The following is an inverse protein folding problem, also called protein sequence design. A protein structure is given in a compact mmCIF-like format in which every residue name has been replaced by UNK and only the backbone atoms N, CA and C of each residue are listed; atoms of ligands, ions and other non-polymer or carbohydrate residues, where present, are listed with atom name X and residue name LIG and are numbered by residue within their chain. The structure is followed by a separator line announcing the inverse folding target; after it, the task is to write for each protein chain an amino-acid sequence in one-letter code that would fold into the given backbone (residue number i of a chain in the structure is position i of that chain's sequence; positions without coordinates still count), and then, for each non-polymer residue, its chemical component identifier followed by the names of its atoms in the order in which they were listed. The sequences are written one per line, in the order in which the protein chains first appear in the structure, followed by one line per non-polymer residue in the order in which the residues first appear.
data_IF_946876979151
#
_entry.id   IF_946876979151
#
_cell.length_a   1.000
_cell.length_b   1.000
_cell.length_c   1.000
_cell.angle_alpha   90.00
_cell.angle_beta   90.00
_cell.angle_gamma   90.00
#
_symmetry.space_group_name_H-M   'P 1'
#
loop_
_entity.id
_entity.type
_entity.pdbx_description
1 polymer ?
#
# COMPACT_ATOMS: atom_id res chain seq x y z
N UNK A 1 4.31 -22.89 -3.35
CA UNK A 1 4.34 -22.30 -2.40
C UNK A 1 2.91 -21.01 -2.46
N UNK A 2 2.15 -20.73 -1.65
CA UNK A 2 0.93 -20.28 -1.82
C UNK A 2 0.98 -19.36 -1.05
N UNK A 3 0.92 -17.81 -1.42
CA UNK A 3 0.88 -16.47 -0.70
C UNK A 3 0.21 -15.74 -0.56
N UNK A 4 -1.03 -15.50 0.51
CA UNK A 4 -2.23 -14.24 0.71
C UNK A 4 -1.46 -13.07 0.89
N UNK A 5 -1.65 -12.03 -0.06
CA UNK A 5 -1.27 -10.71 0.43
C UNK A 5 -2.71 -9.75 0.55
N UNK A 6 -2.36 -8.69 1.66
CA UNK A 6 -3.21 -7.94 1.92
C UNK A 6 -3.01 -6.20 2.20
N UNK A 7 -3.96 -6.27 1.75
CA UNK A 7 -3.77 -4.52 1.38
C UNK A 7 -4.81 -3.78 1.66
N UNK A 8 -4.81 -2.88 3.31
CA UNK A 8 -5.89 -2.03 3.69
C UNK A 8 -5.44 -0.71 4.42
N UNK A 9 -4.40 -0.24 3.98
CA UNK A 9 -3.84 0.88 3.91
C UNK A 9 -4.25 1.78 3.44
N UNK A 10 -4.80 1.97 2.86
CA UNK A 10 -6.08 2.91 1.93
C UNK A 10 -7.36 2.77 1.75
N UNK A 11 -8.09 3.73 0.92
CA UNK A 11 -9.83 3.54 0.91
C UNK A 11 -10.52 2.36 -0.06
N UNK A 12 -9.18 1.85 -0.25
CA UNK A 12 -9.10 0.35 -0.76
C UNK A 12 -8.94 -0.67 0.57
N UNK A 13 -9.48 -2.19 0.35
CA UNK A 13 -9.23 -3.17 0.93
C UNK A 13 -9.75 -3.99 -0.13
N UNK A 14 -7.96 -4.81 -0.66
CA UNK A 14 -7.35 -5.41 -1.61
C UNK A 14 -6.49 -6.92 -0.73
N UNK A 15 -7.02 -7.95 -1.53
CA UNK A 15 -6.26 -9.07 -1.41
C UNK A 15 -5.97 -9.71 -2.70
N UNK A 16 -5.13 -10.83 -2.65
CA UNK A 16 -4.65 -11.36 -3.60
C UNK A 16 -3.62 -12.72 -3.12
N UNK A 17 -4.16 -13.79 -4.24
CA UNK A 17 -3.73 -15.05 -3.45
C UNK A 17 -2.67 -15.59 -4.95
N UNK A 18 -1.23 -15.76 -4.46
CA UNK A 18 -0.54 -15.90 -5.76
C UNK A 18 0.08 -17.73 -5.07
N UNK A 19 0.36 -18.20 -6.26
CA UNK A 19 1.24 -19.53 -5.84
C UNK A 19 2.27 -19.58 -7.10
N UNK A 20 3.18 -19.81 -6.77
CA UNK A 20 4.43 -20.05 -7.91
C UNK A 20 5.16 -18.71 -8.54
N UNK A 21 4.61 -18.01 -8.17
CA UNK A 21 5.02 -16.28 -8.64
C UNK A 21 3.88 -15.83 -9.72
N UNK A 22 2.81 -16.21 -10.05
CA UNK A 22 1.32 -16.31 -10.09
C UNK A 22 0.50 -15.43 -9.56
N UNK A 23 -0.26 -14.43 -10.08
CA UNK A 23 -1.74 -14.26 -9.37
C UNK A 23 -2.58 -15.03 -9.56
N UNK A 24 -3.09 -15.83 -8.86
CA UNK A 24 -4.24 -17.47 -9.28
C UNK A 24 -5.29 -16.11 -8.84
N UNK A 25 -5.80 -15.15 -8.16
CA UNK A 25 -6.80 -14.84 -8.12
C UNK A 25 -7.02 -13.24 -7.15
N UNK A 26 -7.74 -12.26 -7.62
CA UNK A 26 -7.41 -11.12 -6.56
C UNK A 26 -8.87 -10.48 -6.59
N UNK A 27 -9.03 -10.04 -5.43
CA UNK A 27 -10.06 -9.17 -5.09
C UNK A 27 -9.53 -7.64 -4.66
N UNK A 28 -10.39 -6.58 -5.13
CA UNK A 28 -10.29 -5.11 -4.95
C UNK A 28 -11.56 -3.97 -4.47
N UNK A 29 -11.65 -3.66 -3.57
CA UNK A 29 -12.96 -2.57 -3.78
C UNK A 29 -12.76 -1.56 -2.73
N UNK A 30 -13.13 -0.45 -3.47
CA UNK A 30 -13.35 0.80 -2.71
C UNK A 30 -14.22 0.71 -1.58
N UNK A 31 -13.91 0.35 -0.42
CA UNK A 31 -14.37 0.73 0.67
C UNK A 31 -14.91 1.72 1.64
N UNK A 32 -14.02 2.96 1.73
CA UNK A 32 -14.23 4.14 2.15
C UNK A 32 -14.44 3.94 4.05
N UNK A 33 -14.97 2.89 4.57
CA UNK A 33 -15.06 2.52 5.81
C UNK A 33 -15.40 1.41 5.35
N UNK A 34 -15.45 0.67 6.65
CA UNK A 34 -16.09 -0.66 6.81
C UNK A 34 -14.82 -2.45 6.48
N UNK A 35 -13.07 -1.55 6.70
CA UNK A 35 -12.48 -3.08 6.16
C UNK A 35 -12.14 -3.57 7.39
N UNK A 36 -12.53 -3.88 8.92
CA UNK A 36 -12.67 -4.66 9.18
C UNK A 36 -13.89 -5.83 9.16
N UNK A 37 -15.15 -5.06 8.58
CA UNK A 37 -16.32 -5.79 8.46
C UNK A 37 -15.91 -7.04 6.89
N UNK A 38 -15.12 -5.82 6.14
CA UNK A 38 -15.56 -6.52 4.90
C UNK A 38 -14.08 -7.71 4.51
N UNK A 39 -13.11 -7.21 4.89
CA UNK A 39 -11.42 -7.84 4.55
C UNK A 39 -11.87 -9.25 5.07
N UNK A 40 -12.62 -10.06 6.11
CA UNK A 40 -12.63 -11.67 6.39
C UNK A 40 -13.14 -12.12 4.99
N UNK A 41 -14.56 -11.69 4.81
CA UNK A 41 -15.26 -12.01 4.09
C UNK A 41 -14.81 -12.29 2.37
N UNK A 42 -13.92 -11.07 2.37
CA UNK A 42 -13.14 -10.78 0.97
C UNK A 42 -12.15 -11.96 0.37
N UNK A 43 -11.51 -12.46 1.50
CA UNK A 43 -10.04 -13.47 1.74
C UNK A 43 -11.39 -14.79 1.57
N UNK A 44 -12.24 -14.76 2.23
CA UNK A 44 -12.87 -16.27 2.48
C UNK A 44 -14.07 -16.21 0.82
N UNK A 45 -14.00 -15.53 -0.03
CA UNK A 45 -13.91 -15.20 -1.07
C UNK A 45 -13.34 -16.09 -2.34
N UNK A 46 -11.61 -16.39 -1.93
CA UNK A 46 -10.87 -16.60 -2.68
C UNK A 46 -10.78 -18.23 -2.58
N UNK A 47 -10.58 -18.92 -3.68
CA UNK A 47 -10.61 -20.07 -3.71
C UNK A 47 -9.53 -20.90 -2.36
N UNK A 48 -10.07 -22.13 -1.73
CA UNK A 48 -9.63 -22.77 -0.61
C UNK A 48 -9.82 -21.60 1.16
N UNK A 49 -11.27 -20.70 0.67
CA UNK A 49 -11.02 -19.56 1.87
C UNK A 49 -9.70 -18.31 1.74
N UNK A 50 -8.91 -19.02 0.77
CA UNK A 50 -7.59 -18.01 0.73
C UNK A 50 -6.64 -18.42 1.67
N UNK A 51 -6.65 -19.40 2.30
CA UNK A 51 -5.63 -20.49 2.66
C UNK A 51 -4.28 -20.71 1.96
N UNK A 52 -3.32 -19.87 2.81
CA UNK A 52 -1.96 -20.04 2.16
C UNK A 52 -0.89 -20.41 3.54
N UNK A 53 -0.07 -20.99 2.76
CA UNK A 53 1.91 -21.03 3.23
C UNK A 53 2.19 -19.63 3.90
N UNK A 54 2.03 -18.99 3.22
CA UNK A 54 2.38 -17.43 3.54
C UNK A 54 1.46 -16.66 3.40
N UNK A 55 1.55 -15.00 4.45
CA UNK A 55 0.78 -14.00 4.37
C UNK A 55 1.46 -13.15 4.20
N UNK A 56 1.30 -11.96 3.76
CA UNK A 56 2.02 -10.83 3.26
C UNK A 56 1.20 -9.75 3.56
N UNK A 57 1.57 -8.64 4.47
CA UNK A 57 0.46 -7.68 4.77
C UNK A 57 1.36 -5.76 4.57
N UNK A 58 0.61 -5.39 4.07
CA UNK A 58 0.49 -3.81 4.06
C UNK A 58 0.61 -2.94 5.53
N UNK A 59 2.28 -2.66 5.29
CA UNK A 59 2.64 -1.81 7.21
C UNK A 59 2.22 -0.26 7.04
N UNK A 60 1.73 -0.04 5.96
CA UNK A 60 1.66 1.32 5.74
C UNK A 60 2.86 1.88 4.97
N UNK A 61 3.23 3.39 4.94
CA UNK A 61 2.55 4.20 5.85
C UNK A 61 0.21 4.14 5.22
N UNK A 62 -0.36 4.79 5.49
CA UNK A 62 -1.53 5.43 5.17
C UNK A 62 -2.64 5.21 6.41
N UNK A 63 -4.03 4.66 6.26
CA UNK A 63 -4.68 5.01 7.34
C UNK A 63 -4.55 4.10 8.23
N UNK A 64 -4.60 4.90 9.54
CA UNK A 64 -4.11 4.60 10.85
C UNK A 64 -5.46 3.04 11.30
N UNK A 65 -6.32 3.21 11.23
CA UNK A 65 -7.38 1.99 11.47
C UNK A 65 -6.94 1.03 10.62
N UNK A 66 -7.01 1.32 8.98
CA UNK A 66 -6.59 0.37 7.70
C UNK A 66 -5.49 -0.52 8.33
N UNK A 67 -4.47 0.08 8.35
CA UNK A 67 -3.54 -0.62 8.33
C UNK A 67 -3.53 -2.05 9.77
N UNK A 68 -4.00 -1.44 10.48
CA UNK A 68 -4.15 -2.55 12.06
C UNK A 68 -5.19 -3.28 11.79
N UNK A 69 -6.31 -3.27 10.94
CA UNK A 69 -7.27 -4.07 10.45
C UNK A 69 -6.60 -5.25 9.33
N UNK A 70 -5.88 -4.82 9.04
CA UNK A 70 -4.75 -5.86 7.95
C UNK A 70 -4.09 -6.45 8.85
N UNK A 71 -3.16 -6.03 9.48
CA UNK A 71 -2.06 -6.92 10.56
C UNK A 71 -2.56 -7.16 11.60
N UNK A 72 -3.64 -6.82 11.90
CA UNK A 72 -4.34 -7.91 13.11
C UNK A 72 -4.98 -9.30 12.41
N UNK A 73 -5.77 -8.82 11.25
CA UNK A 73 -6.32 -10.49 10.34
C UNK A 73 -5.28 -11.21 10.30
N UNK A 74 -4.05 -10.72 9.75
CA UNK A 74 -2.62 -11.91 9.11
C UNK A 74 -2.00 -11.59 10.29
N UNK A 75 -2.33 -11.56 11.41
CA UNK A 75 -1.59 -12.02 12.55
C UNK A 75 -2.28 -13.73 13.13
N UNK A 76 -3.65 -12.78 13.11
CA UNK A 76 -5.22 -14.38 13.39
C UNK A 76 -4.91 -15.20 12.07
N UNK A 77 -4.63 -15.06 11.23
CA UNK A 77 -4.72 -16.00 10.14
C UNK A 77 -3.33 -16.85 10.24
N UNK A 78 -2.44 -15.98 10.25
CA UNK A 78 -1.25 -16.94 10.48
C UNK A 78 -1.05 -17.74 11.74
N UNK A 79 -1.45 -17.50 12.91
CA UNK A 79 -1.94 -18.49 13.95
C UNK A 79 -2.59 -19.79 13.95
N UNK A 80 -3.79 -19.28 13.22
CA UNK A 80 -4.79 -20.29 12.66
C UNK A 80 -4.27 -21.23 11.85
N UNK A 81 -3.65 -21.09 10.67
CA UNK A 81 -3.06 -21.53 9.17
C UNK A 81 -1.61 -22.29 9.45
N UNK A 82 -0.73 -22.03 10.64
CA UNK A 82 0.37 -22.09 10.59
C UNK A 82 1.45 -21.53 9.68
N UNK A 83 1.07 -20.34 9.52
CA UNK A 83 1.90 -19.96 8.13
C UNK A 83 2.90 -19.05 8.67
N UNK A 84 3.77 -18.73 7.06
CA UNK A 84 4.40 -17.77 7.57
C UNK A 84 4.14 -15.96 7.52
N UNK A 85 4.64 -15.59 7.99
CA UNK A 85 4.00 -13.56 8.21
C UNK A 85 4.96 -12.77 7.56
N UNK A 86 5.05 -11.79 7.04
CA UNK A 86 5.48 -10.79 6.28
C UNK A 86 4.98 -9.15 6.06
N UNK A 87 5.89 -8.15 5.95
CA UNK A 87 5.15 -6.69 6.33
C UNK A 87 5.64 -6.39 4.66
N UNK A 88 5.11 -5.39 3.91
CA UNK A 88 5.36 -4.47 3.34
C UNK A 88 5.16 -3.16 3.09
N UNK A 89 5.54 -2.18 3.05
CA UNK A 89 5.19 -0.91 2.44
C UNK A 89 4.45 -0.19 1.31
N UNK A 90 3.11 0.25 1.77
CA UNK A 90 2.49 1.05 0.55
C UNK A 90 3.62 1.74 -0.78
N UNK A 91 4.27 2.54 -0.34
CA UNK A 91 5.17 3.69 -1.15
C UNK A 91 5.39 2.85 -2.49
N UNK A 92 6.87 1.49 -2.23
CA UNK A 92 6.61 1.13 -3.50
C UNK A 92 5.98 0.27 -4.31
N UNK A 93 4.23 0.10 -3.70
CA UNK A 93 3.25 -0.64 -4.75
C UNK A 93 2.96 1.03 -5.76
N UNK A 94 2.93 2.03 -5.06
CA UNK A 94 2.38 3.21 -5.75
C UNK A 94 3.60 3.81 -6.78
N UNK A 95 4.73 3.70 -6.30
CA UNK A 95 6.15 3.84 -7.03
C UNK A 95 6.03 2.72 -8.56
N UNK A 96 5.34 1.62 -8.35
CA UNK A 96 5.57 0.40 -9.16
C UNK A 96 4.48 0.81 -10.41
N UNK A 97 3.27 1.53 -10.19
CA UNK A 97 2.38 1.92 -10.82
C UNK A 97 2.56 3.22 -11.62
N UNK A 98 3.26 3.94 -10.74
CA UNK A 98 4.14 5.41 -11.53
C UNK A 98 5.09 4.91 -12.55
N UNK A 99 5.61 3.75 -12.29
CA UNK A 99 6.92 3.32 -13.53
C UNK A 99 5.89 2.84 -14.64
N UNK A 100 5.12 2.02 -14.47
CA UNK A 100 4.30 1.40 -15.60
C UNK A 100 4.57 2.35 -16.87
N UNK A 101 4.36 3.68 -16.77
CA UNK A 101 4.51 4.40 -18.11
C UNK A 101 6.24 4.09 -18.98
N UNK A 102 6.81 3.88 -17.91
CA UNK A 102 8.31 3.40 -17.99
C UNK A 102 9.14 5.54 -18.67
N UNK A 103 8.54 6.79 -18.53
CA UNK A 103 8.44 7.81 -18.70
C UNK A 103 9.48 8.54 -18.05
N UNK A 104 10.07 8.02 -16.88
CA UNK A 104 10.99 8.01 -16.07
C UNK A 104 11.64 7.50 -14.91
N UNK A 105 13.15 7.07 -14.54
CA UNK A 105 13.70 6.36 -14.13
C UNK A 105 13.63 6.90 -12.09
N UNK A 106 13.18 7.73 -12.00
CA UNK A 106 13.17 8.58 -10.95
C UNK A 106 11.84 9.24 -10.31
N UNK A 107 11.08 8.83 -9.25
CA UNK A 107 9.68 9.49 -9.33
C UNK A 107 9.29 9.68 -7.41
N UNK A 108 9.09 10.78 -6.68
CA UNK A 108 8.20 10.68 -5.46
C UNK A 108 7.59 10.47 -5.35
N UNK A 109 6.96 9.07 -4.49
CA UNK A 109 5.72 8.90 -4.47
C UNK A 109 5.38 9.85 -2.99
N UNK A 110 3.88 10.18 -3.06
CA UNK A 110 3.49 11.34 -2.15
C UNK A 110 2.19 10.72 -2.08
N UNK A 111 1.75 10.50 -0.43
CA UNK A 111 0.36 10.17 -0.18
C UNK A 111 0.05 10.82 0.95
N UNK A 112 -1.03 11.19 0.81
CA UNK A 112 -1.77 11.64 1.87
C UNK A 112 -1.76 11.14 3.52
N UNK A 113 -1.25 12.22 4.50
CA UNK A 113 -1.02 11.73 5.71
C UNK A 113 -2.01 11.79 6.60
N UNK A 114 -1.90 12.36 7.79
CA UNK A 114 -2.93 12.83 8.64
C UNK A 114 -2.56 14.29 9.11
N UNK A 115 -3.00 15.06 9.90
CA UNK A 115 -3.00 16.57 10.46
C UNK A 115 -2.51 17.38 9.64
N UNK A 116 -2.60 17.32 8.29
CA UNK A 116 -2.02 18.11 7.44
C UNK A 116 -0.90 17.71 6.91
N UNK A 117 -0.47 16.81 6.84
CA UNK A 117 0.92 16.21 5.84
C UNK A 117 0.76 15.24 5.04
N UNK A 118 1.33 14.99 4.60
CA UNK A 118 1.85 14.10 2.90
C UNK A 118 2.60 13.17 3.46
N UNK A 119 2.85 11.85 3.37
CA UNK A 119 3.64 10.65 3.02
C UNK A 119 4.60 11.02 2.25
N UNK A 120 5.98 11.29 2.26
CA UNK A 120 6.75 10.97 1.12
C UNK A 120 7.80 10.44 1.00
N UNK A 121 8.64 9.25 -0.13
CA UNK A 121 9.57 8.92 -0.38
C UNK A 121 9.69 8.86 -1.96
N UNK A 122 11.30 9.35 -2.66
CA UNK A 122 11.39 9.06 -3.86
C UNK A 122 12.14 6.97 -3.90
N UNK A 123 12.05 6.89 -5.25
CA UNK A 123 11.79 5.69 -5.40
C UNK A 123 12.61 5.86 -7.26
N UNK A 124 13.57 4.93 -7.42
CA UNK A 124 14.52 4.48 -8.39
C UNK A 124 13.25 3.75 -9.47
N UNK A 125 13.45 3.22 -10.82
CA UNK A 125 12.33 2.48 -11.48
C UNK A 125 12.43 0.78 -10.83
N UNK A 126 13.86 0.61 -10.46
CA UNK A 126 14.02 -0.87 -9.51
C UNK A 126 13.35 -1.48 -8.30
N UNK A 127 13.01 0.02 -7.54
CA UNK A 127 12.20 0.25 -6.69
C UNK A 127 12.93 0.16 -5.93
N UNK A 128 14.45 0.76 -5.48
CA UNK A 128 15.06 0.90 -4.62
C UNK A 128 14.90 2.62 -3.96
N UNK A 129 14.53 2.18 -2.67
CA UNK A 129 14.64 4.50 -2.33
C UNK A 129 15.24 5.21 -2.34
N UNK A 130 15.18 6.46 -2.91
CA UNK A 130 15.93 6.93 -2.79
C UNK A 130 16.26 7.95 -2.01
N UNK A 131 15.89 8.15 -0.88
CA UNK A 131 15.36 8.89 0.39
C UNK A 131 15.03 8.30 1.40
N UNK A 132 15.03 8.35 2.65
CA UNK A 132 14.01 8.16 3.60
C UNK A 132 12.38 8.39 3.72
N UNK A 133 11.64 7.87 4.01
CA UNK A 133 10.24 7.77 4.49
C UNK A 133 9.98 8.89 4.96
N UNK A 134 9.24 10.26 4.54
CA UNK A 134 9.37 11.16 5.73
C UNK A 134 7.71 11.79 5.77
N UNK A 135 7.55 12.17 6.60
CA UNK A 135 6.23 13.21 7.22
C UNK A 135 6.48 15.04 6.65
N UNK A 136 5.95 15.55 5.70
CA UNK A 136 6.13 17.13 5.32
C UNK A 136 4.62 17.37 5.48
N UNK A 137 4.59 18.56 5.62
CA UNK A 137 3.83 19.71 5.35
C UNK A 137 3.63 19.80 3.73
N UNK A 138 2.85 19.97 3.23
CA UNK A 138 2.41 20.30 1.60
C UNK A 138 3.30 21.15 1.05
N UNK A 139 3.75 22.43 1.47
CA UNK A 139 4.85 22.93 0.99
C UNK A 139 5.99 22.86 0.84
N UNK A 140 6.30 21.69 2.16
CA UNK A 140 7.87 20.91 2.38
C UNK A 140 8.18 20.16 1.55
N UNK A 141 7.31 19.37 1.07
CA UNK A 141 6.99 18.03 0.00
C UNK A 141 6.82 18.73 -1.19
N UNK A 142 6.53 19.73 -1.48
CA UNK A 142 6.65 20.28 -2.92
C UNK A 142 7.98 20.80 -2.72
N UNK A 143 9.07 21.44 -2.29
CA UNK A 143 10.01 21.77 -2.21
C UNK A 143 11.00 20.49 -2.50
N UNK A 144 10.76 19.53 -1.58
CA UNK A 144 11.35 18.68 -1.63
C UNK A 144 11.05 17.55 -2.65
N UNK A 145 10.55 17.87 -3.86
CA UNK A 145 10.06 16.73 -5.27
C UNK A 145 11.58 17.08 -5.90
N UNK A 146 12.31 18.35 -5.73
CA UNK A 146 13.36 18.79 -6.45
C UNK A 146 13.35 18.17 -7.77
N UNK A 147 12.01 19.15 -8.48
CA UNK A 147 12.05 18.41 -9.79
C UNK A 147 11.79 17.38 -10.21
N UNK A 148 11.56 16.05 -9.40
CA UNK A 148 10.79 14.89 -9.78
C UNK A 148 9.39 14.99 -9.82
N UNK A 149 9.35 13.65 -10.86
CA UNK A 149 7.72 13.50 -11.29
C UNK A 149 7.07 12.64 -9.97
N UNK A 150 5.78 13.46 -9.31
CA UNK A 150 5.27 13.33 -8.10
C UNK A 150 4.23 12.15 -8.66
N UNK A 151 4.12 11.02 -7.70
CA UNK A 151 2.66 9.98 -7.65
C UNK A 151 1.87 9.88 -6.66
N UNK A 152 0.87 9.33 -6.78
CA UNK A 152 -0.04 9.18 -5.64
C UNK A 152 -0.77 10.17 -5.04
N UNK A 153 -1.99 9.74 -4.38
CA UNK A 153 -3.30 10.52 -3.89
C UNK A 153 -2.78 11.87 -2.71
N UNK A 154 -1.71 12.07 -2.45
CA UNK A 154 -1.09 13.22 -1.61
C UNK A 154 -1.06 14.30 -2.68
N UNK A 155 -0.82 14.27 -4.00
CA UNK A 155 0.08 15.13 -4.73
C UNK A 155 -1.39 16.47 -4.95
N UNK A 156 -2.62 16.02 -4.60
CA UNK A 156 -3.81 17.01 -4.74
C UNK A 156 -3.54 17.82 -3.26
N UNK A 157 -2.78 18.40 -2.96
CA UNK A 157 -2.58 18.61 -1.25
C UNK A 157 -0.84 19.98 -1.61
N UNK A 158 -0.37 19.15 -2.59
CA UNK A 158 0.91 20.02 -3.16
C UNK A 158 0.39 21.44 -4.03
N UNK A 159 -0.58 21.12 -5.05
CA UNK A 159 -1.06 22.08 -5.48
C UNK A 159 -2.53 22.98 -4.94
N UNK A 160 -2.80 23.10 -3.87
CA UNK A 160 -4.06 23.92 -3.44
C UNK A 160 -3.23 25.28 -2.24
N UNK A 161 -1.98 25.60 -2.67
CA UNK A 161 -1.56 26.70 -2.44
C UNK A 161 -1.55 28.20 -2.90
N UNK A 162 -2.37 27.97 -4.55
CA UNK A 162 -2.35 29.01 -4.85
C UNK A 162 -3.47 29.99 -4.46
N UNK A 163 -3.29 30.48 -3.47
CA UNK A 163 -4.78 31.29 -2.92
C UNK A 163 -3.88 32.34 -1.69
#
# INVERSE_FOLDING_TARGET
MRTLVIETSTTACSVALIEDGAVITRAHEVVGRGHAERLIPMIAELPEGGRADRIIVDCGPGSFTGVRVGIAAARGLTLGWGAEIAGFSSLPLIAAAGFADRLTDDIAVVMEGGHGEVFMQAFAADLSPRSDMVSLKPDAALAALAGRRAVGNGIRWLAALDD
#
